data_IF_267342851747
#
_entry.id   IF_267342851747
#
_cell.length_a   1.000
_cell.length_b   1.000
_cell.length_c   1.000
_cell.angle_alpha   90.00
_cell.angle_beta   90.00
_cell.angle_gamma   90.00
#
_symmetry.space_group_name_H-M   'P 1'
#
loop_
_entity.id
_entity.type
_entity.pdbx_description
1 polymer ?
#
# COMPACT_ATOMS: atom_id res chain seq x y z
N UNK A 1 -0.42 0.68 18.11
CA UNK A 1 -0.71 1.08 17.05
C UNK A 1 -2.00 0.01 16.69
N UNK A 2 -0.68 -1.38 15.63
CA UNK A 2 -1.82 -2.40 14.71
C UNK A 2 -2.55 -2.88 15.78
N UNK A 3 -2.22 -3.47 17.07
CA UNK A 3 -2.88 -4.42 17.93
C UNK A 3 -4.37 -3.34 18.58
N UNK A 4 -3.97 -2.14 18.54
CA UNK A 4 -5.43 -1.43 18.91
C UNK A 4 -6.46 -1.97 17.77
N UNK A 5 -5.96 -1.09 16.41
CA UNK A 5 -6.82 -1.53 15.92
C UNK A 5 -7.41 -2.50 14.90
N UNK A 6 -6.88 -3.95 15.96
CA UNK A 6 -7.66 -5.46 15.67
C UNK A 6 -8.52 -5.02 16.55
N UNK A 7 -8.32 -4.85 18.03
CA UNK A 7 -9.27 -5.02 18.91
C UNK A 7 -10.49 -3.66 18.26
N UNK A 8 -10.69 -3.15 18.15
CA UNK A 8 -11.21 -2.25 18.09
C UNK A 8 -11.82 -2.69 16.46
N UNK A 9 -11.51 -3.42 15.46
CA UNK A 9 -12.26 -3.82 14.42
C UNK A 9 -12.74 -5.56 14.56
N UNK A 10 -12.49 -6.16 16.16
CA UNK A 10 -12.95 -6.65 16.47
C UNK A 10 -14.51 -6.27 17.11
N UNK A 11 -14.36 -5.48 18.30
CA UNK A 11 -15.39 -4.83 18.55
C UNK A 11 -16.33 -4.01 17.97
N UNK A 12 -15.98 -3.76 16.14
CA UNK A 12 -17.49 -3.44 15.22
C UNK A 12 -17.74 -4.65 14.74
N UNK A 13 -17.18 -5.67 15.02
CA UNK A 13 -17.88 -7.16 14.56
C UNK A 13 -17.13 -7.40 13.04
N UNK A 14 -16.35 -6.77 12.72
CA UNK A 14 -15.36 -7.35 11.74
C UNK A 14 -14.63 -8.54 12.26
N UNK A 15 -14.52 -9.77 11.02
CA UNK A 15 -13.98 -10.68 11.32
C UNK A 15 -12.77 -10.71 10.90
N UNK A 16 -11.44 -11.36 11.92
CA UNK A 16 -9.86 -10.73 11.62
C UNK A 16 -9.42 -12.24 11.85
N UNK A 17 -9.09 -13.16 10.66
CA UNK A 17 -8.54 -14.30 10.77
C UNK A 17 -7.26 -14.24 12.05
N UNK A 18 -7.60 -15.77 12.61
CA UNK A 18 -6.60 -16.05 13.86
C UNK A 18 -4.87 -15.76 13.68
N UNK A 19 -4.66 -16.14 12.43
CA UNK A 19 -2.95 -15.68 11.76
C UNK A 19 -2.69 -14.55 11.94
N UNK A 20 -3.58 -13.66 11.55
CA UNK A 20 -3.50 -12.16 12.05
C UNK A 20 -2.92 -11.74 13.01
N UNK A 21 -4.23 -12.29 13.95
CA UNK A 21 -4.20 -12.03 15.25
C UNK A 21 -2.91 -12.28 16.06
N UNK A 22 -2.18 -13.65 15.55
CA UNK A 22 -1.06 -14.47 16.09
C UNK A 22 0.57 -13.68 15.94
N UNK A 23 0.17 -12.99 14.74
CA UNK A 23 0.99 -12.19 14.14
C UNK A 23 1.44 -10.80 13.39
N UNK A 24 0.50 -9.98 14.59
CA UNK A 24 0.73 -8.84 14.01
C UNK A 24 1.39 -7.84 13.44
N UNK A 25 2.85 -8.13 13.87
CA UNK A 25 3.97 -6.90 13.59
C UNK A 25 4.33 -7.54 11.95
N UNK A 26 3.71 -8.53 11.19
CA UNK A 26 4.74 -9.09 9.97
C UNK A 26 3.56 -8.39 8.82
N UNK A 27 3.89 -8.09 7.69
CA UNK A 27 3.68 -6.97 6.70
C UNK A 27 2.20 -7.36 6.34
N UNK A 28 2.32 -8.52 6.25
CA UNK A 28 0.91 -9.22 5.46
C UNK A 28 -0.41 -9.15 6.54
N UNK A 29 0.10 -8.81 7.58
CA UNK A 29 -1.07 -8.62 8.91
C UNK A 29 -0.83 -7.42 8.74
N UNK A 30 -0.25 -6.54 8.63
CA UNK A 30 -0.81 -4.98 8.96
C UNK A 30 -1.38 -4.38 7.49
N UNK A 31 -0.89 -5.17 6.29
CA UNK A 31 -1.54 -4.55 5.38
C UNK A 31 -3.06 -5.41 4.97
N UNK A 32 -3.22 -6.57 5.94
CA UNK A 32 -4.35 -6.79 5.62
C UNK A 32 -5.24 -5.76 6.66
N UNK A 33 -4.72 -5.59 8.03
CA UNK A 33 -5.43 -4.63 9.00
C UNK A 33 -5.76 -3.25 8.29
N UNK A 34 -4.58 -2.70 7.52
CA UNK A 34 -4.57 -1.55 6.92
C UNK A 34 -6.05 -1.64 6.02
N UNK A 35 -6.28 -2.67 5.08
CA UNK A 35 -7.11 -2.96 4.44
C UNK A 35 -8.63 -2.77 4.58
N UNK A 36 -8.76 -3.43 5.99
CA UNK A 36 -10.02 -2.94 6.80
C UNK A 36 -10.26 -1.99 7.60
N UNK A 37 -9.45 -1.01 7.59
CA UNK A 37 -9.82 0.32 7.86
C UNK A 37 -10.76 1.16 6.54
N UNK A 38 -11.52 1.78 7.63
CA UNK A 38 -12.37 2.63 6.06
C UNK A 38 -11.59 4.01 5.88
N UNK A 39 -11.80 4.03 4.18
CA UNK A 39 -11.11 4.90 3.17
C UNK A 39 -11.52 6.45 3.93
N UNK A 40 -12.52 6.47 4.37
CA UNK A 40 -13.23 8.11 5.06
C UNK A 40 -12.70 8.14 6.29
N UNK A 41 -12.94 7.58 7.30
CA UNK A 41 -12.89 8.23 8.46
C UNK A 41 -11.31 7.95 9.04
N UNK A 42 -10.88 6.64 8.60
CA UNK A 42 -9.59 6.36 8.72
C UNK A 42 -8.02 6.67 7.99
N UNK A 43 -7.56 7.18 7.43
CA UNK A 43 -6.88 7.68 6.25
C UNK A 43 -5.66 8.00 7.12
N UNK A 44 -5.81 8.30 7.84
CA UNK A 44 -4.22 8.82 8.91
C UNK A 44 -3.53 7.65 9.33
N UNK A 45 -4.37 6.29 10.11
CA UNK A 45 -4.10 5.54 10.58
C UNK A 45 -3.74 3.96 9.69
N UNK A 46 -4.50 4.07 8.36
CA UNK A 46 -4.06 3.87 6.88
C UNK A 46 -3.21 3.73 6.40
N UNK A 47 -2.56 5.53 6.23
CA UNK A 47 -1.44 6.14 5.64
C UNK A 47 -0.14 5.55 6.74
N UNK A 48 -0.56 5.46 8.18
CA UNK A 48 1.03 5.16 8.79
C UNK A 48 1.01 3.53 9.00
N UNK A 49 0.16 2.80 9.01
CA UNK A 49 0.58 1.40 8.77
C UNK A 49 1.60 0.93 7.54
N UNK A 50 0.68 1.78 6.56
CA UNK A 50 1.50 1.25 5.22
C UNK A 50 2.44 2.14 5.03
N UNK A 51 3.08 3.35 5.75
CA UNK A 51 4.50 4.16 4.93
C UNK A 51 4.97 3.00 6.52
N UNK A 52 4.84 2.64 7.62
CA UNK A 52 5.71 1.62 8.48
C UNK A 52 6.02 0.46 7.47
N UNK A 53 4.86 0.02 6.79
CA UNK A 53 4.94 -0.96 6.00
C UNK A 53 7.16 -1.01 4.65
N UNK A 54 5.93 0.00 3.86
CA UNK A 54 7.48 1.04 3.10
C UNK A 54 8.92 1.22 3.92
N UNK A 55 8.56 1.95 4.52
CA UNK A 55 10.02 2.23 5.02
C UNK A 55 10.78 1.33 5.87
N UNK A 56 9.96 0.22 6.83
CA UNK A 56 10.73 -0.99 6.62
C UNK A 56 11.51 -2.05 5.63
N UNK A 57 10.89 -1.61 4.05
CA UNK A 57 11.10 -2.70 3.36
C UNK A 57 10.52 -3.86 3.53
N UNK A 58 9.30 -4.36 4.21
CA UNK A 58 8.76 -5.76 4.27
C UNK A 58 8.21 -6.32 3.26
N UNK A 59 7.60 -5.17 2.59
CA UNK A 59 6.76 -6.05 1.35
C UNK A 59 8.27 -6.47 0.18
N UNK A 60 8.29 -7.71 0.10
CA UNK A 60 8.77 -8.33 -0.74
C UNK A 60 8.30 -9.81 -1.69
N UNK A 61 8.73 -9.86 -2.38
CA UNK A 61 8.45 -11.17 -2.97
C UNK A 61 8.23 -12.70 -2.05
N UNK A 62 7.53 -13.09 -2.17
CA UNK A 62 7.40 -14.64 -1.85
C UNK A 62 6.71 -15.38 -2.21
N UNK A 63 7.38 -16.38 -2.73
CA UNK A 63 6.53 -17.46 -3.59
C UNK A 63 5.40 -18.20 -3.13
N UNK A 64 5.12 -18.29 -1.71
CA UNK A 64 4.22 -19.08 -1.20
C UNK A 64 3.59 -18.25 -1.00
N UNK A 65 3.13 -17.11 -0.70
CA UNK A 65 1.89 -15.83 -1.03
C UNK A 65 1.86 -15.29 -2.24
N UNK A 66 2.39 -15.28 -2.81
CA UNK A 66 1.95 -14.24 -4.36
C UNK A 66 2.03 -15.47 -5.58
N UNK A 67 2.79 -16.31 -5.88
CA UNK A 67 2.56 -17.89 -6.92
C UNK A 67 3.40 -17.30 -7.91
N UNK A 68 3.74 -16.28 -8.50
CA UNK A 68 3.94 -15.71 -9.34
C UNK A 68 5.01 -14.45 -8.90
N UNK A 69 5.99 -14.19 -9.87
CA UNK A 69 6.73 -12.40 -9.32
C UNK A 69 5.75 -11.52 -9.89
N UNK A 70 5.37 -11.93 -11.53
CA UNK A 70 4.47 -10.95 -11.65
C UNK A 70 3.04 -10.46 -11.02
N UNK A 71 2.73 -11.52 -9.71
CA UNK A 71 1.43 -10.97 -8.84
C UNK A 71 2.28 -10.24 -7.99
N UNK A 72 3.18 -10.60 -7.57
CA UNK A 72 4.17 -9.37 -6.52
C UNK A 72 4.15 -8.30 -7.16
N UNK A 73 4.81 -7.84 -8.51
CA UNK A 73 4.96 -6.35 -9.09
C UNK A 73 3.48 -6.11 -9.49
N UNK A 74 2.38 -6.89 -9.18
CA UNK A 74 1.18 -6.22 -9.62
C UNK A 74 0.64 -5.59 -8.16
N UNK A 75 0.55 -6.73 -6.98
CA UNK A 75 0.63 -6.08 -5.40
C UNK A 75 1.67 -5.07 -4.97
N UNK A 76 2.47 -5.29 -5.35
CA UNK A 76 3.55 -4.05 -5.06
C UNK A 76 3.19 -2.42 -5.48
N UNK A 77 2.86 -2.54 -7.07
CA UNK A 77 2.52 -1.20 -7.90
C UNK A 77 1.57 -0.82 -7.03
N UNK A 78 0.21 -1.91 -6.90
CA UNK A 78 -1.16 -1.06 -6.26
C UNK A 78 -0.84 -0.58 -4.97
N UNK A 79 0.29 -1.41 -4.05
CA UNK A 79 0.24 -0.70 -2.86
C UNK A 79 1.09 0.33 -2.57
N UNK A 80 2.26 0.70 -3.70
CA UNK A 80 2.32 1.88 -4.00
C UNK A 80 1.78 3.30 -4.29
N UNK A 81 0.71 2.87 -5.26
CA UNK A 81 -0.38 3.56 -5.86
C UNK A 81 -1.16 4.12 -4.56
N UNK A 82 -1.88 3.58 -3.86
CA UNK A 82 -2.64 3.88 -2.51
C UNK A 82 -1.99 4.75 -1.48
N UNK A 83 -0.39 4.24 -1.36
CA UNK A 83 0.34 4.76 -0.56
C UNK A 83 0.66 6.11 -0.88
N UNK A 84 1.26 6.67 -2.32
CA UNK A 84 0.60 7.92 -3.07
C UNK A 84 -0.53 8.78 -2.82
N UNK A 85 -1.45 8.00 -2.72
CA UNK A 85 -2.71 8.95 -2.97
C UNK A 85 -2.97 9.07 -1.54
N UNK A 86 -2.60 8.18 -0.56
CA UNK A 86 -2.90 8.20 0.52
C UNK A 86 -2.10 9.55 1.42
N UNK A 87 -0.80 9.60 1.04
CA UNK A 87 0.17 10.60 1.48
C UNK A 87 -0.26 11.89 1.51
N UNK A 88 -1.13 12.12 -0.09
CA UNK A 88 -1.98 13.49 -0.39
C UNK A 88 -3.05 13.52 0.45
N UNK A 89 -3.94 12.41 0.69
CA UNK A 89 -5.27 12.92 1.29
C UNK A 89 -4.95 12.90 2.93
N UNK A 90 -3.92 12.41 3.55
CA UNK A 90 -3.38 12.84 4.78
C UNK A 90 -2.94 14.37 4.83
N UNK A 91 -2.65 15.25 3.70
CA UNK A 91 -2.26 16.40 3.84
C UNK A 91 -0.46 16.16 3.71
N UNK A 92 0.02 15.22 3.67
CA UNK A 92 1.71 15.69 3.64
C UNK A 92 2.09 16.48 2.63
N UNK A 93 3.05 16.95 2.58
CA UNK A 93 4.13 17.21 1.21
C UNK A 93 3.91 16.81 -0.10
N UNK A 94 3.46 16.58 -0.94
CA UNK A 94 3.50 16.13 -2.44
C UNK A 94 4.78 15.40 -3.03
N UNK A 95 5.74 16.50 -2.35
CA UNK A 95 7.05 15.36 -2.76
C UNK A 95 7.32 14.08 -1.93
N UNK A 96 6.57 13.97 -0.78
CA UNK A 96 6.75 12.42 -0.03
C UNK A 96 5.96 11.55 -0.87
N UNK A 97 5.02 11.79 -1.17
CA UNK A 97 4.55 10.83 -2.51
C UNK A 97 5.84 10.41 -3.84
N UNK A 98 6.54 11.33 -4.23
CA UNK A 98 7.41 10.98 -5.32
C UNK A 98 7.93 9.57 -5.07
N UNK A 99 8.70 9.22 -4.37
CA UNK A 99 9.22 8.00 -3.85
C UNK A 99 8.47 6.87 -4.21
N UNK A 100 7.40 6.65 -3.89
CA UNK A 100 6.60 5.87 -4.06
C UNK A 100 6.15 5.79 -5.71
N UNK A 101 5.78 6.77 -6.29
CA UNK A 101 5.43 6.58 -7.46
C UNK A 101 7.01 6.53 -8.41
N UNK A 102 8.06 6.98 -8.41
CA UNK A 102 8.59 6.16 -8.88
C UNK A 102 9.11 5.09 -8.92
N UNK A 103 9.32 4.09 -7.87
CA UNK A 103 9.40 2.83 -7.37
C UNK A 103 8.24 2.11 -8.62
N UNK A 104 7.15 2.52 -8.18
CA UNK A 104 5.81 1.69 -8.87
C UNK A 104 6.50 2.10 -10.67
N UNK A 105 6.81 2.91 -10.88
CA UNK A 105 7.22 2.78 -12.58
C UNK A 105 8.86 2.67 -12.97
N UNK A 106 9.71 2.51 -12.21
CA UNK A 106 10.14 1.73 -12.45
C UNK A 106 10.20 -0.06 -11.99
N UNK A 107 9.11 -0.13 -11.65
CA UNK A 107 8.81 -1.78 -11.56
C UNK A 107 7.81 -2.14 -12.69
N UNK A 108 6.99 -1.08 -12.92
CA UNK A 108 6.49 -1.51 -14.29
C UNK A 108 7.46 -1.50 -15.53
N UNK A 109 8.51 -0.65 -15.53
CA UNK A 109 9.34 -0.88 -17.04
C UNK A 109 10.01 -2.38 -16.75
N UNK A 110 10.23 -2.55 -16.08
CA UNK A 110 10.84 -4.03 -15.88
C UNK A 110 10.00 -5.15 -15.99
N UNK A 111 8.55 -4.60 -16.40
CA UNK A 111 7.63 -5.84 -16.14
C UNK A 111 6.59 -5.89 -17.21
N UNK A 112 6.84 -5.76 -18.63
CA UNK A 112 5.73 -5.55 -19.45
C UNK A 112 4.68 -6.68 -19.54
N UNK A 113 4.93 -7.88 -18.80
CA UNK A 113 3.74 -8.89 -18.97
C UNK A 113 2.36 -8.53 -17.69
N UNK A 114 2.89 -7.70 -16.77
CA UNK A 114 1.63 -6.79 -15.96
C UNK A 114 0.96 -6.14 -16.36
N UNK A 115 1.21 -5.31 -17.83
CA UNK A 115 0.55 -4.02 -17.83
C UNK A 115 -1.19 -4.51 -18.11
N UNK A 116 -1.45 -5.68 -18.75
CA UNK A 116 -2.94 -5.86 -18.50
C UNK A 116 -3.53 -5.78 -17.57
N UNK A 117 -2.94 -6.08 -15.98
CA UNK A 117 -3.83 -6.13 -15.01
C UNK A 117 -3.12 -4.75 -13.73
N UNK A 118 -2.04 -3.92 -14.71
CA UNK A 118 -1.79 -2.31 -14.48
C UNK A 118 -1.68 -1.31 -14.92
N UNK A 119 -2.59 -0.42 -15.78
CA UNK A 119 -2.16 0.63 -16.80
C UNK A 119 -1.09 1.51 -16.22
N UNK A 120 0.08 1.37 -16.84
CA UNK A 120 1.11 2.73 -17.03
C UNK A 120 0.58 3.87 -17.00
N UNK A 121 -0.41 4.26 -17.69
CA UNK A 121 -0.83 5.41 -17.97
C UNK A 121 -1.50 6.14 -16.73
N UNK A 122 -1.99 5.12 -15.74
CA UNK A 122 -2.46 5.78 -14.75
C UNK A 122 -1.82 6.12 -13.37
N UNK A 123 -0.23 5.12 -13.80
CA UNK A 123 0.81 5.91 -12.72
C UNK A 123 1.27 6.97 -13.12
N UNK A 124 1.55 6.93 -14.41
CA UNK A 124 2.05 8.47 -15.03
C UNK A 124 1.63 9.47 -14.95
N UNK A 125 0.08 9.04 -14.96
CA UNK A 125 -0.88 10.50 -15.04
C UNK A 125 -1.13 10.88 -13.66
N UNK A 126 -1.13 9.90 -11.77
CA UNK A 126 -0.49 10.31 -11.20
C UNK A 126 0.57 11.03 -10.65
N UNK A 127 1.67 10.44 -11.25
CA UNK A 127 3.01 11.06 -11.71
C UNK A 127 2.61 13.05 -11.59
N UNK A 128 2.43 13.01 -12.78
CA UNK A 128 2.10 14.35 -13.37
C UNK A 128 0.72 15.36 -12.37
N UNK A 129 -0.24 14.62 -12.12
CA UNK A 129 -0.80 15.40 -11.01
C UNK A 129 0.12 15.89 -9.70
N UNK A 130 0.68 14.40 -8.73
CA UNK A 130 1.61 14.91 -7.90
C UNK A 130 2.97 16.29 -8.44
N UNK A 131 3.12 16.30 -9.32
CA UNK A 131 4.39 16.99 -9.93
C UNK A 131 3.98 18.58 -10.10
N UNK A 132 2.70 18.48 -10.23
CA UNK A 132 1.83 19.66 -10.81
C UNK A 132 1.39 20.44 -9.01
N UNK A 133 1.60 19.68 -8.17
CA UNK A 133 0.92 20.16 -6.96
C UNK A 133 2.36 20.44 -6.27
N UNK A 134 3.84 20.21 -6.59
CA UNK A 134 4.58 20.72 -6.27
C UNK A 134 5.59 22.22 -7.20
N UNK A 135 5.42 23.13 -6.37
CA UNK A 135 5.72 24.52 -6.52
C UNK A 135 6.90 24.90 -6.82
#
# INVERSE_FOLDING_TARGET
MVNEIIVELQRKGRFIPKYIVSTPSVWQSRLYVANQLDESTDKERKYALLEDIYKEKTFRYNKDIHGAYETYIEEKVKFLLCLAKLSIEVGKPPENSIPYIEEALVMLDGAESVHPYINPKEVSSLQKEIYSMIK
#
